data_IF_976953116628
#
_entry.id   IF_976953116628
#
_cell.length_a   1.000
_cell.length_b   1.000
_cell.length_c   1.000
_cell.angle_alpha   90.00
_cell.angle_beta   90.00
_cell.angle_gamma   90.00
#
_symmetry.space_group_name_H-M   'P 1'
#
loop_
_entity.id
_entity.type
_entity.pdbx_description
1 polymer ?
#
# COMPACT_ATOMS: atom_id res chain seq x y z
N UNK A 1 -15.59 -9.67 -6.36
CA UNK A 1 -14.52 -10.64 -5.89
C UNK A 1 -13.93 -10.11 -5.19
N UNK A 2 -13.92 -9.61 -4.32
CA UNK A 2 -12.68 -8.85 -3.05
C UNK A 2 -11.56 -10.01 -3.01
N UNK A 3 -10.65 -9.30 -3.55
CA UNK A 3 -9.29 -9.67 -3.77
C UNK A 3 -8.57 -10.08 -2.55
N UNK A 4 -8.49 -10.99 -1.61
CA UNK A 4 -8.07 -11.32 -0.20
C UNK A 4 -6.46 -10.05 0.31
N UNK A 5 -5.91 -9.75 -0.95
CA UNK A 5 -4.92 -8.78 -0.74
C UNK A 5 -5.59 -7.42 0.14
N UNK A 6 -6.84 -6.84 -0.41
CA UNK A 6 -6.97 -6.00 0.37
C UNK A 6 -8.35 -6.61 1.58
N UNK A 7 -7.81 -6.87 2.33
CA UNK A 7 -8.90 -7.29 3.94
C UNK A 7 -9.20 -5.78 4.89
N UNK A 8 -10.16 -5.57 4.64
CA UNK A 8 -11.18 -4.83 5.29
C UNK A 8 -11.16 -5.57 6.84
N UNK A 9 -10.34 -5.07 7.54
CA UNK A 9 -10.34 -5.40 9.36
C UNK A 9 -11.32 -4.09 9.51
N UNK A 10 -12.55 -4.62 10.23
CA UNK A 10 -13.55 -3.48 10.89
C UNK A 10 -12.31 -3.18 11.71
N UNK A 11 -12.46 -1.56 12.21
CA UNK A 11 -12.01 -1.05 12.83
C UNK A 11 -13.08 -1.11 14.04
N UNK A 12 -12.74 -2.14 15.34
CA UNK A 12 -13.81 -2.25 15.91
C UNK A 12 -13.91 -1.24 17.30
N UNK A 13 -12.89 -0.49 17.33
CA UNK A 13 -12.83 0.76 17.87
C UNK A 13 -11.63 2.13 17.30
N UNK A 14 -12.62 3.23 17.26
CA UNK A 14 -11.75 4.33 16.82
C UNK A 14 -9.67 4.45 17.12
N UNK A 15 -8.78 4.68 16.37
CA UNK A 15 -7.51 4.47 16.79
C UNK A 15 -6.70 6.42 16.97
N UNK A 16 -7.17 6.60 18.25
CA UNK A 16 -7.33 8.25 18.23
C UNK A 16 -6.02 8.51 18.41
N UNK A 17 -4.13 6.99 18.26
CA UNK A 17 -3.14 7.40 17.79
C UNK A 17 -2.75 8.35 16.70
N UNK A 18 -3.50 8.54 15.55
CA UNK A 18 -3.37 8.57 14.03
C UNK A 18 -3.85 9.93 13.84
N UNK A 19 -2.69 11.04 13.94
CA UNK A 19 -3.24 12.73 12.96
C UNK A 19 -3.59 12.61 11.76
N UNK A 20 -4.20 13.25 11.24
CA UNK A 20 -4.86 13.91 9.22
C UNK A 20 -3.99 13.96 8.90
N UNK A 21 -2.52 13.67 9.07
CA UNK A 21 -1.29 13.31 7.81
C UNK A 21 -1.36 12.26 7.77
N UNK A 22 -1.20 11.41 8.79
CA UNK A 22 -1.41 9.75 8.88
C UNK A 22 -2.30 9.23 8.26
N UNK A 23 -3.75 9.58 8.06
CA UNK A 23 -4.87 9.01 7.59
C UNK A 23 -4.87 9.43 5.79
N UNK A 24 -4.11 10.58 6.03
CA UNK A 24 -3.88 11.17 4.35
C UNK A 24 -2.82 10.49 3.65
N UNK A 25 -1.92 9.84 4.49
CA UNK A 25 -0.59 9.13 4.00
C UNK A 25 -1.07 7.45 3.90
N UNK A 26 -2.19 7.25 5.21
CA UNK A 26 -2.41 5.78 4.77
C UNK A 26 -3.86 5.25 3.49
N UNK A 27 -4.57 6.91 3.16
CA UNK A 27 -5.17 6.88 2.03
C UNK A 27 -4.47 6.92 0.48
N UNK A 28 -2.81 7.55 0.47
CA UNK A 28 -2.23 7.40 -0.24
C UNK A 28 -1.85 5.98 -0.76
N UNK A 29 -1.29 5.16 0.27
CA UNK A 29 -0.62 4.07 0.47
C UNK A 29 -1.93 3.00 -0.55
N UNK A 30 -3.17 3.05 -0.03
CA UNK A 30 -4.41 2.27 -0.26
C UNK A 30 -4.36 2.58 -1.43
N UNK A 31 -4.61 3.95 -2.11
CA UNK A 31 -4.79 4.35 -3.56
C UNK A 31 -3.70 3.31 -4.20
N UNK A 32 -2.42 3.56 -4.13
CA UNK A 32 -1.48 3.37 -4.76
C UNK A 32 -1.20 1.28 -4.58
N UNK A 33 -1.65 0.93 -3.60
CA UNK A 33 -1.60 -0.53 -3.34
C UNK A 33 -2.76 -1.39 -4.59
N UNK A 34 -4.18 -0.24 -4.16
CA UNK A 34 -4.90 -1.05 -5.23
C UNK A 34 -4.89 -0.70 -6.80
N UNK A 35 -3.91 0.44 -6.92
CA UNK A 35 -3.61 0.83 -8.40
C UNK A 35 -2.58 -0.44 -9.15
N UNK A 36 -1.88 -0.15 -8.36
CA UNK A 36 -0.18 -0.91 -9.28
C UNK A 36 0.34 -2.23 -8.16
N UNK A 37 -0.27 -3.11 -7.56
CA UNK A 37 0.38 -4.33 -6.82
C UNK A 37 -0.66 -4.70 -7.11
N UNK A 38 -2.64 -5.12 -6.69
CA UNK A 38 -3.54 -5.82 -6.36
C UNK A 38 -3.66 -6.28 -8.47
N UNK A 39 -3.30 -5.51 -9.65
CA UNK A 39 -3.54 -6.09 -10.75
C UNK A 39 -2.29 -7.21 -10.84
N UNK A 40 -1.29 -7.02 -9.95
CA UNK A 40 -0.26 -7.69 -10.63
C UNK A 40 0.17 -9.14 -9.75
N UNK A 41 -0.61 -9.18 -8.46
CA UNK A 41 -0.67 -10.49 -7.44
C UNK A 41 -0.01 -11.70 -8.41
N UNK A 42 -0.80 -12.27 -8.91
CA UNK A 42 -0.59 -13.54 -9.97
C UNK A 42 1.03 -13.60 -10.54
N UNK A 43 1.01 -12.51 -11.28
CA UNK A 43 2.85 -12.40 -11.76
C UNK A 43 3.99 -12.48 -10.61
N UNK A 44 3.60 -11.52 -9.63
CA UNK A 44 4.52 -11.66 -8.80
C UNK A 44 4.12 -12.92 -7.63
N UNK A 45 3.02 -13.94 -7.58
CA UNK A 45 3.29 -14.77 -6.87
C UNK A 45 4.30 -16.12 -8.00
N UNK A 46 3.82 -16.07 -9.31
CA UNK A 46 4.34 -16.60 -10.45
C UNK A 46 5.94 -16.40 -10.36
N UNK A 47 6.59 -15.71 -10.11
CA UNK A 47 7.81 -14.99 -10.20
C UNK A 47 8.38 -15.01 -8.91
N UNK A 48 8.03 -14.99 -8.09
CA UNK A 48 8.46 -15.32 -6.79
C UNK A 48 9.27 -13.80 -6.00
N UNK A 49 8.68 -12.75 -7.00
CA UNK A 49 9.44 -11.34 -6.50
C UNK A 49 8.38 -10.33 -7.19
N UNK A 50 8.85 -9.16 -6.57
CA UNK A 50 7.76 -8.19 -7.33
C UNK A 50 8.99 -7.21 -7.71
N UNK A 51 8.51 -6.67 -9.06
CA UNK A 51 8.95 -5.68 -10.14
C UNK A 51 10.00 -4.57 -9.49
N UNK A 52 10.81 -4.15 -10.10
CA UNK A 52 11.74 -2.90 -9.40
C UNK A 52 10.76 -1.80 -10.59
N UNK A 53 10.19 -2.01 -11.12
CA UNK A 53 9.38 -0.71 -11.96
C UNK A 53 8.24 -0.22 -10.40
N UNK A 54 7.42 -1.43 -9.60
CA UNK A 54 6.71 -0.91 -8.32
C UNK A 54 7.70 0.29 -7.58
N UNK A 55 8.95 -0.24 -7.52
CA UNK A 55 9.26 0.44 -6.08
C UNK A 55 9.95 1.61 -6.75
N UNK A 56 10.62 1.70 -7.80
CA UNK A 56 10.64 3.44 -8.52
C UNK A 56 9.71 4.09 -7.98
N UNK A 57 8.38 3.78 -8.83
CA UNK A 57 7.07 4.37 -8.23
C UNK A 57 6.47 4.78 -7.36
N UNK A 58 6.79 3.52 -5.96
CA UNK A 58 6.51 4.06 -4.57
C UNK A 58 7.70 4.93 -4.18
N UNK A 59 8.89 5.04 -4.92
CA UNK A 59 9.93 6.05 -4.56
C UNK A 59 9.88 7.54 -4.78
N UNK A 60 8.85 7.24 -6.31
CA UNK A 60 8.44 8.82 -6.92
C UNK A 60 7.41 9.20 -5.95
N UNK A 61 6.67 8.71 -5.47
CA UNK A 61 5.17 9.47 -4.37
C UNK A 61 5.93 9.17 -2.92
N UNK A 62 6.91 9.17 -2.93
CA UNK A 62 7.53 9.28 -1.58
C UNK A 62 7.30 8.45 0.15
N UNK A 63 6.78 7.13 -1.09
CA UNK A 63 6.08 5.81 0.26
C UNK A 63 7.64 5.45 0.69
N UNK A 64 7.97 5.61 0.25
CA UNK A 64 9.48 4.82 0.52
C UNK A 64 10.64 5.32 1.67
N UNK A 65 11.04 4.79 2.64
CA UNK A 65 12.02 5.79 3.20
C UNK A 65 11.94 7.00 3.91
N UNK A 66 10.30 7.22 4.62
CA UNK A 66 9.65 8.03 4.90
C UNK A 66 10.14 9.07 6.59
N UNK A 67 11.04 7.95 7.07
CA UNK A 67 11.69 8.13 8.19
C UNK A 67 12.95 8.72 7.88
N UNK A 68 13.64 8.75 6.76
CA UNK A 68 15.28 8.69 6.88
C UNK A 68 15.22 10.27 6.22
N UNK A 69 16.47 11.08 7.01
CA UNK A 69 16.74 12.17 6.53
C UNK A 69 17.46 12.14 5.13
#
# INVERSE_FOLDING_TARGET
MQSGAIRPIPNMLPRQLFNEEHEAFRETVRKFYEKEVVPNIEKYEKQQHVDRDLWNKAGELGLLCTTMP
#
